data_IF_275000281002
#
_entry.id   IF_275000281002
#
_cell.length_a   1.000
_cell.length_b   1.000
_cell.length_c   1.000
_cell.angle_alpha   90.00
_cell.angle_beta   90.00
_cell.angle_gamma   90.00
#
_symmetry.space_group_name_H-M   'P 1'
#
loop_
_entity.id
_entity.type
_entity.pdbx_description
1 polymer ?
#
# COMPACT_ATOMS: atom_id res chain seq x y z
N UNK A 1 -0.27 -9.15 -16.58
CA UNK A 1 -0.77 -9.76 -16.12
C UNK A 1 0.40 -10.65 -14.87
N UNK A 2 -0.33 -10.66 -13.65
CA UNK A 2 0.68 -11.04 -12.46
C UNK A 2 -0.13 -11.56 -11.37
N UNK A 3 0.80 -12.18 -10.65
CA UNK A 3 0.07 -13.34 -9.60
C UNK A 3 -0.30 -11.90 -8.26
N UNK A 4 -1.93 -12.09 -7.32
CA UNK A 4 -2.15 -11.59 -6.26
C UNK A 4 -2.25 -12.61 -5.42
N UNK A 5 -1.25 -13.07 -4.47
CA UNK A 5 -1.82 -13.43 -3.22
C UNK A 5 -2.89 -12.42 -2.28
N UNK A 6 -3.65 -12.95 -1.84
CA UNK A 6 -4.52 -12.17 -0.96
C UNK A 6 -5.23 -13.40 -0.02
N UNK A 7 -4.74 -12.65 1.19
CA UNK A 7 -5.18 -13.47 2.14
C UNK A 7 -5.78 -12.87 2.87
N UNK A 8 -6.69 -11.05 2.79
CA UNK A 8 -7.65 -10.74 3.40
C UNK A 8 -9.17 -11.38 2.78
N UNK A 9 -9.71 -11.26 3.95
CA UNK A 9 -11.31 -11.46 3.32
C UNK A 9 -11.66 -9.89 2.53
N UNK A 10 -12.60 -10.68 1.78
CA UNK A 10 -13.75 -9.46 0.96
C UNK A 10 -14.43 -9.66 1.66
N UNK A 11 -14.79 -8.39 2.61
CA UNK A 11 -15.79 -8.29 3.38
C UNK A 11 -17.14 -7.25 2.41
N UNK A 12 -17.91 -7.14 3.20
CA UNK A 12 -19.56 -6.15 2.58
C UNK A 12 -19.16 -4.48 2.34
N UNK A 13 -19.10 -3.91 1.63
CA UNK A 13 -18.90 -2.75 1.49
C UNK A 13 -19.47 -1.68 2.98
N UNK A 14 -19.22 -1.04 3.63
CA UNK A 14 -19.19 -0.21 5.09
C UNK A 14 -19.02 -1.22 6.17
N UNK A 15 -18.42 -2.84 6.22
CA UNK A 15 -17.46 -3.42 7.47
C UNK A 15 -16.69 -2.88 7.76
N UNK A 16 -15.97 -2.10 7.00
CA UNK A 16 -14.28 -1.89 7.63
C UNK A 16 -13.75 -0.29 7.00
N UNK A 17 -13.51 0.87 7.10
CA UNK A 17 -13.31 2.32 7.35
C UNK A 17 -11.73 2.31 7.49
N UNK A 18 -11.25 2.67 6.50
CA UNK A 18 -9.80 3.30 6.62
C UNK A 18 -9.40 4.56 7.19
N UNK A 19 -8.59 4.39 7.82
CA UNK A 19 -8.49 5.61 8.78
C UNK A 19 -7.37 6.13 8.11
N UNK A 20 -6.28 5.42 7.67
CA UNK A 20 -4.49 5.73 6.85
C UNK A 20 -4.44 4.51 6.12
N UNK A 21 -3.55 5.33 5.25
CA UNK A 21 -2.37 4.68 4.64
C UNK A 21 -0.99 5.44 5.28
N UNK A 22 0.13 4.49 5.34
CA UNK A 22 1.45 4.48 5.40
C UNK A 22 1.80 3.48 4.56
N UNK A 23 2.75 4.31 3.57
CA UNK A 23 4.15 3.66 2.98
C UNK A 23 5.60 3.61 3.52
N UNK A 24 5.92 2.47 3.67
CA UNK A 24 7.65 2.51 4.76
C UNK A 24 8.24 2.15 3.59
N UNK A 25 9.17 2.79 4.08
CA UNK A 25 10.44 2.25 3.10
C UNK A 25 11.47 2.07 4.01
N UNK A 26 12.04 0.50 4.49
CA UNK A 26 12.96 0.10 5.58
C UNK A 26 14.61 0.02 5.02
N UNK A 27 15.39 0.55 5.57
CA UNK A 27 16.32 0.55 5.08
C UNK A 27 16.76 -0.71 5.93
N UNK A 28 16.62 -1.62 7.26
CA UNK A 28 17.30 -2.40 7.89
C UNK A 28 17.01 -3.58 7.74
N UNK A 29 15.90 -3.86 7.06
CA UNK A 29 15.75 -5.48 6.75
C UNK A 29 16.52 -6.61 5.72
N UNK A 30 17.41 -5.96 4.75
CA UNK A 30 17.91 -6.63 3.45
C UNK A 30 18.84 -5.57 3.02
N UNK A 31 20.00 -6.21 2.39
CA UNK A 31 20.72 -5.78 1.14
C UNK A 31 19.91 -4.80 -0.19
N UNK A 32 18.82 -4.82 0.29
CA UNK A 32 17.57 -3.92 -0.80
C UNK A 32 16.78 -3.32 0.06
N UNK A 33 16.39 -2.07 -0.23
CA UNK A 33 15.28 -1.25 -0.04
C UNK A 33 13.71 -2.31 -0.05
N UNK A 34 12.99 -2.05 1.06
CA UNK A 34 11.82 -2.59 0.87
C UNK A 34 10.76 -1.91 1.51
N UNK A 35 10.04 -1.57 0.38
CA UNK A 35 8.46 -0.65 0.13
C UNK A 35 7.78 -1.97 0.99
N UNK A 36 6.77 -0.75 1.69
CA UNK A 36 5.26 -1.78 1.97
C UNK A 36 4.25 -0.43 2.20
N UNK A 37 3.34 -0.83 1.92
CA UNK A 37 1.98 0.13 2.03
C UNK A 37 1.15 -0.81 3.10
N UNK A 38 0.75 -0.22 3.95
CA UNK A 38 -0.38 -0.67 4.82
C UNK A 38 -1.94 0.46 4.86
N UNK A 39 -2.58 -0.31 5.03
CA UNK A 39 -3.98 0.10 5.39
C UNK A 39 -3.95 -0.11 6.72
N UNK A 40 -4.44 1.05 7.95
CA UNK A 40 -5.26 0.79 8.58
C UNK A 40 -6.68 1.08 8.78
N UNK A 41 -7.14 0.21 8.68
CA UNK A 41 -8.92 0.14 9.47
C UNK A 41 -9.11 -0.67 10.28
N UNK A 42 -10.75 0.06 10.80
CA UNK A 42 -11.46 0.11 11.54
C UNK A 42 -13.09 -0.54 11.43
N UNK A 43 -13.44 -1.34 12.15
CA UNK A 43 -14.81 -1.71 12.51
C UNK A 43 -15.14 -1.54 14.28
N UNK A 44 -16.07 -0.43 14.28
CA UNK A 44 -16.32 -0.24 15.64
C UNK A 44 -15.04 -0.28 16.77
N UNK A 45 -14.86 -1.18 17.22
CA UNK A 45 -13.46 -1.52 18.81
C UNK A 45 -12.77 -2.62 17.86
N UNK A 46 -12.70 -2.77 16.87
CA UNK A 46 -11.78 -3.75 16.01
C UNK A 46 -11.11 -2.75 15.23
N UNK A 47 -9.53 -3.25 14.61
CA UNK A 47 -8.60 -2.87 14.35
C UNK A 47 -8.14 -4.01 13.30
N UNK A 48 -7.84 -3.29 12.23
CA UNK A 48 -7.00 -4.32 11.39
C UNK A 48 -5.94 -3.20 10.44
N UNK A 49 -4.65 -3.83 10.38
CA UNK A 49 -3.99 -3.34 8.86
C UNK A 49 -3.45 -4.34 8.00
N UNK A 50 -4.12 -4.21 6.88
CA UNK A 50 -3.79 -4.16 5.16
C UNK A 50 -2.44 -3.69 5.10
N UNK A 51 -1.43 -4.98 4.74
CA UNK A 51 0.00 -5.09 3.85
C UNK A 51 -0.26 -5.01 2.61
N UNK A 52 0.32 -4.30 1.73
CA UNK A 52 0.43 -4.70 0.70
C UNK A 52 1.96 -4.45 0.16
N UNK A 53 2.38 -5.94 -0.44
CA UNK A 53 3.79 -6.18 -0.49
C UNK A 53 3.95 -6.70 -2.16
N UNK A 54 4.69 -5.27 -2.90
CA UNK A 54 4.65 -5.84 -4.76
C UNK A 54 6.22 -6.20 -4.59
N UNK A 55 6.48 -7.84 -5.29
CA UNK A 55 7.61 -8.26 -6.29
C UNK A 55 7.76 -7.94 -7.03
N UNK A 56 8.77 -7.36 -7.75
CA UNK A 56 9.49 -6.70 -8.77
C UNK A 56 10.44 -8.18 -9.92
N UNK A 57 10.40 -8.54 -10.74
CA UNK A 57 11.40 -9.38 -11.63
C UNK A 57 12.73 -8.81 -11.36
N UNK A 58 13.08 -7.87 -11.05
CA UNK A 58 14.46 -7.63 -10.35
C UNK A 58 14.83 -7.35 -9.35
N UNK A 59 15.64 -8.03 -8.68
CA UNK A 59 16.36 -7.90 -6.91
C UNK A 59 16.25 -6.46 -6.39
N UNK A 60 16.37 -5.46 -6.81
CA UNK A 60 16.78 -4.47 -6.23
C UNK A 60 15.20 -3.37 -6.52
N UNK A 61 14.48 -4.49 -7.62
CA UNK A 61 13.03 -3.19 -7.66
C UNK A 61 12.99 -1.98 -8.33
N UNK A 62 14.41 -1.59 -8.94
CA UNK A 62 14.58 -0.12 -9.56
C UNK A 62 13.90 0.16 -10.92
N UNK A 63 13.99 -0.87 -11.45
CA UNK A 63 13.47 -0.84 -12.90
C UNK A 63 12.18 -2.10 -13.96
N UNK A 64 12.59 -3.56 -13.13
CA UNK A 64 11.80 -4.62 -13.73
C UNK A 64 10.42 -4.20 -13.12
N UNK A 65 9.47 -4.87 -14.30
CA UNK A 65 7.92 -5.02 -14.00
C UNK A 65 7.55 -5.70 -12.86
N UNK A 66 6.15 -5.50 -12.47
CA UNK A 66 5.49 -5.92 -11.07
C UNK A 66 5.38 -7.64 -11.39
N UNK A 67 5.46 -8.12 -10.71
CA UNK A 67 6.06 -9.80 -10.74
C UNK A 67 4.95 -10.40 -9.67
N UNK A 68 4.61 -9.80 -8.60
CA UNK A 68 3.39 -10.38 -7.92
C UNK A 68 3.17 -9.67 -6.71
N UNK A 69 2.26 -9.52 -6.00
CA UNK A 69 1.74 -8.54 -5.05
C UNK A 69 1.00 -9.56 -3.63
N UNK A 70 1.57 -9.28 -3.13
CA UNK A 70 1.13 -9.95 -1.60
C UNK A 70 0.21 -9.28 -0.49
N UNK A 71 -1.30 -9.46 -0.24
CA UNK A 71 -2.14 -8.79 0.45
C UNK A 71 -2.44 -9.58 1.54
N UNK A 72 -2.00 -8.74 2.53
CA UNK A 72 -2.08 -9.66 3.92
C UNK A 72 -2.91 -8.57 4.99
N UNK A 73 -3.85 -9.62 5.57
CA UNK A 73 -4.62 -8.90 7.02
C UNK A 73 -3.88 -9.13 8.09
N UNK A 74 -3.47 -8.13 9.12
CA UNK A 74 -2.88 -8.27 10.31
C UNK A 74 -4.00 -7.49 11.10
N UNK A 75 -4.93 -8.71 11.95
CA UNK A 75 -5.55 -8.23 13.55
C UNK A 75 -4.76 -7.58 14.42
N UNK A 76 -5.24 -6.45 14.72
CA UNK A 76 -4.49 -5.68 15.57
C UNK A 76 -5.25 -5.29 16.94
N UNK A 77 -4.83 -4.90 17.86
CA UNK A 77 -5.17 -4.18 18.72
C UNK A 77 -5.16 -2.47 18.52
N UNK A 78 -6.26 -1.63 18.70
CA UNK A 78 -5.64 -0.68 17.77
C UNK A 78 -4.91 0.80 18.84
N UNK A 79 -4.72 0.36 19.78
CA UNK A 79 -4.09 0.93 20.79
C UNK A 79 -2.61 1.02 20.49
N UNK A 80 -2.22 -0.33 19.91
CA UNK A 80 -0.69 -0.40 19.12
C UNK A 80 -0.35 -0.41 18.05
N UNK A 81 -1.49 -0.02 17.31
CA UNK A 81 -1.67 0.62 15.75
C UNK A 81 -0.19 1.06 15.27
N UNK A 82 -0.40 2.46 15.80
CA UNK A 82 0.43 3.88 16.09
C UNK A 82 1.52 3.46 16.09
N UNK A 83 1.96 2.67 17.08
CA UNK A 83 3.26 2.45 17.17
C UNK A 83 3.86 1.94 16.48
N UNK A 84 3.39 0.72 15.78
CA UNK A 84 3.78 -0.03 14.66
C UNK A 84 3.61 0.81 12.93
N UNK A 85 2.65 1.99 12.86
CA UNK A 85 2.89 2.60 11.85
C UNK A 85 3.54 3.65 11.84
N UNK A 86 3.89 3.91 13.04
CA UNK A 86 5.14 4.59 12.85
C UNK A 86 6.52 4.38 12.96
N UNK A 87 6.61 3.50 12.26
CA UNK A 87 8.40 3.24 12.04
C UNK A 87 9.03 4.06 11.31
N UNK A 88 10.23 4.15 11.85
CA UNK A 88 11.02 5.18 10.66
C UNK A 88 11.42 5.06 9.30
N UNK A 89 11.12 5.91 8.16
CA UNK A 89 10.87 5.86 6.96
C UNK A 89 9.69 5.70 6.60
N UNK A 90 9.23 6.60 6.53
CA UNK A 90 7.34 6.45 6.30
C UNK A 90 7.33 7.77 5.61
N UNK A 91 6.02 7.93 4.92
CA UNK A 91 5.03 8.41 4.07
C UNK A 91 3.90 7.85 4.47
N UNK A 92 3.13 9.35 5.47
CA UNK A 92 1.89 8.33 5.96
C UNK A 92 0.79 9.65 5.01
N UNK A 93 -0.31 8.83 4.44
CA UNK A 93 -1.54 9.75 3.64
C UNK A 93 -2.79 9.15 4.27
N UNK A 94 -3.17 10.25 5.24
CA UNK A 94 -4.49 10.26 5.60
C UNK A 94 -5.39 10.48 4.67
N UNK A 95 -6.46 9.37 4.57
CA UNK A 95 -7.72 8.92 3.60
C UNK A 95 -9.40 8.40 4.86
N UNK A 96 -9.72 9.80 5.36
CA UNK A 96 -10.76 9.47 5.57
C UNK A 96 -11.59 8.79 4.79
N UNK A 97 -12.77 8.04 5.04
CA UNK A 97 -13.64 7.30 4.02
C UNK A 97 -13.48 6.69 3.02
N UNK A 98 -12.56 6.07 3.13
CA UNK A 98 -12.37 4.79 1.74
C UNK A 98 -12.91 3.69 2.97
N UNK A 99 -12.59 2.28 1.77
CA UNK A 99 -13.18 1.28 2.59
C UNK A 99 -12.31 -0.36 1.87
N UNK A 100 -12.30 -1.38 2.49
CA UNK A 100 -11.78 -2.22 1.74
C UNK A 100 -12.15 -2.73 0.57
N UNK A 101 -13.56 -2.28 0.41
CA UNK A 101 -14.39 -2.43 -1.41
C UNK A 101 -13.24 -1.66 -2.45
N UNK A 102 -12.86 -0.52 -2.07
CA UNK A 102 -12.06 0.61 -2.22
C UNK A 102 -10.92 -0.31 -3.05
N UNK A 103 -10.14 -0.82 -1.98
CA UNK A 103 -8.86 -1.41 -2.32
C UNK A 103 -9.06 -2.57 -2.75
N UNK A 104 -9.87 -3.25 -2.61
CA UNK A 104 -10.43 -4.75 -3.55
C UNK A 104 -10.53 -4.55 -4.99
N UNK A 105 -11.20 -3.33 -5.43
CA UNK A 105 -11.67 -2.96 -6.63
C UNK A 105 -10.33 -2.42 -7.56
N UNK A 106 -9.27 -1.37 -6.60
CA UNK A 106 -7.82 -1.04 -7.30
C UNK A 106 -7.05 -2.43 -7.33
N UNK A 107 -7.18 -3.23 -6.84
CA UNK A 107 -5.72 -4.37 -6.81
C UNK A 107 -6.52 -5.51 -7.42
N UNK A 108 -8.23 -6.08 -7.85
CA UNK A 108 -9.04 -6.41 -8.47
C UNK A 108 -8.96 -8.23 -8.13
N UNK A 109 -9.74 -7.83 -6.69
CA UNK A 109 -9.56 -9.23 -5.53
C UNK A 109 -11.21 -9.22 -5.85
N UNK A 110 -11.10 -10.52 -5.49
CA UNK A 110 -12.68 -11.37 -5.61
C UNK A 110 -12.81 -11.85 -4.37
N UNK A 111 -11.85 -12.60 -3.77
CA UNK A 111 -12.02 -13.26 -2.33
C UNK A 111 -10.64 -14.01 -1.68
N UNK A 112 -10.31 -14.48 -0.85
CA UNK A 112 -9.17 -15.09 -0.25
C UNK A 112 -8.46 -16.15 -1.59
N UNK A 113 -7.08 -16.19 -1.75
CA UNK A 113 -7.07 -16.86 -2.79
C UNK A 113 -5.66 -16.29 -3.38
N UNK A 114 -5.36 -17.07 -4.30
CA UNK A 114 -4.22 -16.50 -5.12
C UNK A 114 -4.59 -16.47 -6.93
N UNK A 115 -4.73 -15.85 -7.22
CA UNK A 115 -5.36 -15.11 -8.23
C UNK A 115 -4.32 -14.76 -9.45
N UNK A 116 -4.57 -14.48 -10.95
CA UNK A 116 -3.88 -14.00 -11.89
C UNK A 116 -5.04 -12.88 -12.84
N UNK A 117 -4.47 -12.12 -12.41
CA UNK A 117 -4.97 -10.67 -12.73
C UNK A 117 -3.95 -9.53 -13.48
N UNK A 118 -4.92 -8.72 -14.40
CA UNK A 118 -4.39 -7.93 -15.03
C UNK A 118 -4.29 -6.52 -14.37
N UNK A 119 -3.37 -6.00 -13.46
CA UNK A 119 -3.82 -4.33 -13.03
C UNK A 119 -3.76 -3.19 -13.84
N UNK A 120 -3.74 -3.44 -15.31
CA UNK A 120 -3.44 -2.50 -16.41
C UNK A 120 -2.23 -1.83 -15.92
N UNK A 121 -2.88 -0.74 -16.02
CA UNK A 121 -0.96 0.39 -15.87
C UNK A 121 -0.53 0.21 -14.69
N UNK A 122 -1.15 0.04 -13.75
CA UNK A 122 0.00 -0.67 -12.66
C UNK A 122 0.91 -1.76 -12.26
N UNK A 123 0.73 -2.59 -13.68
CA UNK A 123 1.96 -3.81 -13.59
C UNK A 123 2.81 -3.35 -14.40
N UNK A 124 2.49 -2.51 -15.16
CA UNK A 124 3.56 -1.50 -16.01
C UNK A 124 5.07 -0.12 -15.71
N UNK A 125 3.94 0.23 -13.97
CA UNK A 125 4.69 1.06 -13.37
C UNK A 125 6.41 0.45 -12.06
N UNK A 126 7.11 1.29 -11.94
CA UNK A 126 7.86 0.24 -11.08
C UNK A 126 7.52 0.53 -9.68
N UNK A 127 8.26 0.01 -9.04
CA UNK A 127 8.45 0.49 -7.28
C UNK A 127 7.17 1.76 -6.70
N UNK A 128 7.93 2.77 -6.85
CA UNK A 128 7.17 4.17 -6.14
C UNK A 128 5.94 4.27 -6.98
N UNK A 129 6.40 4.63 -8.59
CA UNK A 129 4.87 4.86 -9.59
C UNK A 129 3.25 3.51 -8.71
N UNK A 130 3.69 2.23 -8.95
CA UNK A 130 2.76 1.45 -8.32
C UNK A 130 2.25 1.62 -6.88
N UNK A 131 2.83 2.09 -6.08
CA UNK A 131 2.47 2.76 -4.59
C UNK A 131 1.48 3.86 -4.86
N UNK A 132 2.11 4.90 -5.71
CA UNK A 132 1.53 6.00 -5.49
C UNK A 132 0.12 6.23 -6.57
N UNK A 133 0.11 4.90 -7.64
CA UNK A 133 -0.87 4.75 -8.39
C UNK A 133 -2.18 4.05 -7.60
N UNK A 134 -1.66 3.33 -6.78
CA UNK A 134 -3.07 3.11 -6.14
C UNK A 134 -3.65 3.57 -4.87
N UNK A 135 -2.13 4.74 -4.80
CA UNK A 135 -3.49 6.32 -4.03
C UNK A 135 -4.44 6.61 -4.95
N UNK A 136 -3.81 7.02 -6.10
CA UNK A 136 -4.63 7.61 -7.70
C UNK A 136 -5.43 6.80 -7.57
N UNK A 137 -5.38 5.53 -7.72
CA UNK A 137 -6.82 4.55 -7.98
C UNK A 137 -8.07 5.16 -7.12
N UNK A 138 -7.26 4.77 -5.82
CA UNK A 138 -8.37 5.35 -4.95
C UNK A 138 -9.21 6.28 -4.73
N UNK A 139 -8.60 7.52 -5.37
CA UNK A 139 -9.19 9.04 -4.86
C UNK A 139 -10.12 8.90 -6.36
N UNK A 140 -9.97 8.64 -7.44
CA UNK A 140 -10.88 8.16 -8.30
C UNK A 140 -12.11 7.56 -8.50
N UNK A 141 -12.27 6.36 -7.40
CA UNK A 141 -13.44 5.91 -7.03
C UNK A 141 -14.37 6.72 -5.78
N UNK A 142 -14.08 8.12 -5.77
CA UNK A 142 -15.25 8.79 -4.94
C UNK A 142 -15.36 8.68 -4.10
N UNK A 143 -14.12 8.09 -2.97
CA UNK A 143 -13.81 8.57 -1.68
C UNK A 143 -14.00 9.76 -1.28
N UNK A 144 -15.07 10.27 -1.05
CA UNK A 144 -15.89 11.66 -1.06
C UNK A 144 -15.22 12.55 0.14
N UNK A 145 -14.32 12.08 0.68
CA UNK A 145 -13.96 12.51 1.98
C UNK A 145 -12.40 12.48 1.89
N UNK A 146 -11.44 12.24 1.01
CA UNK A 146 -10.14 11.85 1.22
C UNK A 146 -10.23 13.39 0.70
N UNK A 147 -9.45 14.05 1.43
CA UNK A 147 -8.54 15.80 1.43
C UNK A 147 -7.36 14.77 0.88
N UNK A 148 -6.75 14.03 0.05
CA UNK A 148 -5.80 14.30 -0.94
C UNK A 148 -5.86 14.13 -2.36
N UNK A 149 -5.09 15.94 -2.46
CA UNK A 149 -5.02 16.31 -4.21
C UNK A 149 -4.08 15.55 -4.70
N UNK A 150 -4.48 15.98 -6.14
CA UNK A 150 -3.31 14.97 -7.12
C UNK A 150 -1.70 15.85 -6.68
N UNK A 151 -1.90 16.94 -5.94
CA UNK A 151 -0.33 17.95 -5.58
C UNK A 151 -0.09 16.64 -4.16
N UNK A 152 -1.14 16.85 -3.41
CA UNK A 152 -0.38 16.04 -2.28
C UNK A 152 0.11 14.21 -2.92
N UNK A 153 -0.39 13.82 -3.68
CA UNK A 153 0.30 12.85 -4.44
C UNK A 153 1.60 12.75 -4.89
N UNK A 154 2.09 14.34 -5.40
CA UNK A 154 3.15 14.37 -6.11
C UNK A 154 4.12 14.60 -5.19
N UNK A 155 3.57 15.22 -4.20
CA UNK A 155 4.45 15.69 -3.10
C UNK A 155 4.91 14.64 -2.52
N UNK A 156 3.97 13.96 -1.76
CA UNK A 156 4.41 12.03 -1.63
C UNK A 156 5.29 11.31 -2.29
N UNK A 157 5.22 11.83 -3.64
CA UNK A 157 6.02 10.83 -4.74
C UNK A 157 7.72 11.36 -4.61
N UNK A 158 7.75 12.65 -4.61
CA UNK A 158 8.64 13.62 -4.37
C UNK A 158 9.80 13.06 -2.95
N UNK A 159 8.93 12.76 -2.00
CA UNK A 159 9.90 12.57 -0.47
C UNK A 159 9.83 11.52 -0.66
N UNK A 160 9.12 10.35 -1.41
CA UNK A 160 9.59 8.93 -1.09
C UNK A 160 10.84 8.80 -2.40
N UNK A 161 11.12 9.16 -3.01
CA UNK A 161 12.13 9.03 -4.10
C UNK A 161 13.62 9.57 -2.69
N UNK A 162 13.72 10.83 -2.45
CA UNK A 162 14.33 11.30 -1.44
C UNK A 162 14.21 10.51 -0.47
N UNK A 163 13.62 9.35 0.28
CA UNK A 163 13.80 8.89 1.69
C UNK A 163 14.61 7.55 0.95
N UNK A 164 14.27 6.79 -0.29
CA UNK A 164 14.69 6.30 -0.72
C UNK A 164 16.01 6.69 -0.89
N UNK A 165 16.47 7.54 -1.64
CA UNK A 165 17.86 7.64 -1.91
C UNK A 165 18.96 7.92 -0.36
N UNK A 166 18.44 8.37 0.72
CA UNK A 166 18.34 8.45 1.77
C UNK A 166 18.86 6.82 2.39
N UNK A 167 18.23 5.82 2.13
CA UNK A 167 18.14 4.42 2.88
C UNK A 167 19.32 3.91 1.98
N UNK A 168 19.31 3.93 0.71
CA UNK A 168 20.50 3.61 -0.15
C UNK A 168 22.01 4.25 0.25
N UNK A 169 22.05 5.68 0.35
CA UNK A 169 23.06 6.11 0.85
C UNK A 169 23.38 5.52 2.01
N UNK A 170 22.64 5.45 3.12
CA UNK A 170 22.86 4.71 4.69
C UNK A 170 23.55 3.33 4.52
N UNK A 171 23.64 2.68 3.79
CA UNK A 171 23.96 1.22 3.43
C UNK A 171 25.82 1.63 3.15
N UNK A 172 26.34 2.50 2.51
CA UNK A 172 27.62 2.75 1.85
C UNK A 172 28.34 3.16 3.06
#
# INVERSE_FOLDING_TARGET
MITINNTAPIENKEDWEFQRATLHISPDITDRVVWKMSFWETNGFDSRIIDIFPVYYDIDGEEGPLKEVVVSVNLKDPHLVNLELAQSGFIEVIMPGGDHHHLAMVLGLADVGIYSFDLGDLCDKNRIAFYFGVLEHLTYFGVEDIDLTMDDVYEGFHEALLLEDACVNARI
#
